data_IF_970398652762
#
_entry.id   IF_970398652762
#
_cell.length_a   1.000
_cell.length_b   1.000
_cell.length_c   1.000
_cell.angle_alpha   90.00
_cell.angle_beta   90.00
_cell.angle_gamma   90.00
#
_symmetry.space_group_name_H-M   'P 1'
#
loop_
_entity.id
_entity.type
_entity.pdbx_description
1 polymer ?
#
# COMPACT_ATOMS: atom_id res chain seq x y z
N UNK A 1 2.43 -17.11 23.83
CA UNK A 1 1.64 -17.81 22.58
C UNK A 1 1.42 -16.26 21.72
N UNK A 2 2.11 -16.18 21.10
CA UNK A 2 1.70 -14.87 19.49
C UNK A 2 -0.08 -14.86 19.95
N UNK A 3 -1.07 -14.19 19.62
CA UNK A 3 -2.08 -14.39 19.54
C UNK A 3 -2.29 -13.55 18.09
N UNK A 4 -3.50 -14.78 17.35
CA UNK A 4 -3.21 -14.41 16.29
C UNK A 4 -5.05 -13.80 16.01
N UNK A 5 -5.38 -13.46 15.07
CA UNK A 5 -6.49 -13.11 14.73
C UNK A 5 -7.33 -14.09 13.67
N UNK A 6 -8.24 -14.65 13.78
CA UNK A 6 -9.25 -15.65 13.11
C UNK A 6 -10.31 -14.76 12.50
N UNK A 7 -10.00 -14.66 11.31
CA UNK A 7 -11.63 -14.19 10.53
C UNK A 7 -12.38 -15.04 10.14
N UNK A 8 -13.54 -14.99 10.85
CA UNK A 8 -15.06 -15.74 10.61
C UNK A 8 -16.22 -15.15 9.92
N UNK A 9 -15.79 -14.22 9.17
CA UNK A 9 -16.16 -13.20 8.26
C UNK A 9 -15.45 -12.73 7.22
N UNK A 10 -15.70 -12.15 6.30
CA UNK A 10 -15.19 -11.27 5.80
C UNK A 10 -14.65 -10.15 6.34
N UNK A 11 -13.31 -9.21 6.59
CA UNK A 11 -13.16 -8.20 7.34
C UNK A 11 -13.32 -6.60 6.61
N UNK A 12 -13.88 -6.55 5.66
CA UNK A 12 -14.32 -5.76 4.79
C UNK A 12 -16.02 -5.24 4.48
N UNK A 13 -16.89 -6.64 4.24
CA UNK A 13 -18.15 -6.01 3.59
C UNK A 13 -18.87 -6.94 4.92
N UNK A 14 -18.26 -8.05 5.93
CA UNK A 14 -19.04 -8.68 6.85
C UNK A 14 -19.38 -10.35 6.25
N UNK A 15 -19.50 -10.34 5.20
CA UNK A 15 -19.72 -12.10 4.63
C UNK A 15 -19.69 -13.28 4.94
N UNK A 16 -20.01 -14.06 5.58
CA UNK A 16 -19.35 -15.35 6.00
C UNK A 16 -19.14 -16.16 4.42
N UNK A 17 -19.60 -16.36 2.85
CA UNK A 17 -19.74 -16.90 2.43
C UNK A 17 -18.08 -16.54 1.45
N UNK A 18 -17.21 -17.29 2.22
CA UNK A 18 -16.05 -17.67 2.31
C UNK A 18 -15.27 -18.78 1.42
N UNK A 19 -14.44 -18.23 0.88
CA UNK A 19 -13.26 -19.92 0.13
C UNK A 19 -12.07 -19.87 0.55
N UNK A 20 -11.72 -20.72 0.52
CA UNK A 20 -10.09 -21.07 0.66
C UNK A 20 -9.52 -21.26 -0.86
N UNK A 21 -8.35 -20.53 -1.02
CA UNK A 21 -8.04 -20.41 -2.14
C UNK A 21 -6.16 -20.73 -2.02
N UNK A 22 -5.72 -20.71 -1.47
CA UNK A 22 -4.36 -21.56 -1.51
C UNK A 22 -3.34 -20.87 -0.10
N UNK A 23 -2.23 -21.59 0.00
CA UNK A 23 -1.37 -21.15 1.05
C UNK A 23 0.02 -20.12 0.96
N UNK A 24 -0.19 -19.41 0.99
CA UNK A 24 1.14 -18.50 0.75
C UNK A 24 2.59 -18.18 2.25
N UNK A 25 3.56 -18.79 1.75
CA UNK A 25 4.58 -18.63 2.34
C UNK A 25 5.52 -17.21 2.63
N UNK A 26 5.77 -16.94 3.56
CA UNK A 26 6.24 -15.83 4.45
C UNK A 26 8.14 -15.92 3.65
N UNK A 27 8.66 -15.65 2.65
CA UNK A 27 9.53 -15.68 2.14
C UNK A 27 11.11 -14.50 2.76
N UNK A 28 10.68 -13.93 3.68
CA UNK A 28 11.66 -12.44 4.02
C UNK A 28 11.97 -12.92 5.61
N UNK A 29 10.88 -13.33 5.96
CA UNK A 29 11.31 -13.60 8.29
C UNK A 29 10.75 -14.98 8.30
N UNK A 30 10.02 -15.53 8.86
CA UNK A 30 9.38 -16.83 9.20
C UNK A 30 9.64 -17.58 8.29
N UNK A 31 9.38 -17.85 7.39
CA UNK A 31 9.09 -19.12 6.64
C UNK A 31 7.76 -19.45 6.81
N UNK A 32 6.60 -19.38 7.62
CA UNK A 32 5.42 -19.80 8.27
C UNK A 32 4.56 -20.24 7.09
N UNK A 33 3.86 -20.48 6.92
CA UNK A 33 2.99 -20.45 5.44
C UNK A 33 1.08 -20.13 6.02
N UNK A 34 1.10 -18.93 5.39
CA UNK A 34 -0.59 -18.50 5.80
C UNK A 34 -1.47 -19.03 4.73
N UNK A 35 -2.72 -19.48 5.14
CA UNK A 35 -3.86 -19.67 4.30
C UNK A 35 -4.54 -17.96 3.93
N UNK A 36 -4.78 -18.45 2.45
CA UNK A 36 -5.73 -17.14 1.95
C UNK A 36 -6.84 -17.15 1.56
N UNK A 37 -7.96 -16.70 2.35
CA UNK A 37 -9.40 -16.93 2.12
C UNK A 37 -9.96 -15.55 0.80
N UNK A 38 -10.58 -16.21 0.23
CA UNK A 38 -11.42 -14.55 -0.71
C UNK A 38 -13.12 -14.60 -0.16
N UNK A 39 -13.46 -13.76 0.22
CA UNK A 39 -14.84 -13.03 -0.05
C UNK A 39 -15.67 -13.41 -1.37
N UNK A 40 -16.76 -14.50 -1.79
CA UNK A 40 -17.20 -14.46 -2.34
C UNK A 40 -18.52 -13.08 -2.96
N UNK A 41 -18.50 -12.65 -1.74
CA UNK A 41 -19.73 -11.13 -2.11
C UNK A 41 -18.64 -9.97 -2.53
N UNK A 42 -17.92 -9.89 -2.06
CA UNK A 42 -16.74 -8.79 -2.00
C UNK A 42 -15.51 -8.40 -3.05
N UNK A 43 -15.19 -10.16 -3.48
CA UNK A 43 -13.40 -10.53 -4.08
C UNK A 43 -13.07 -9.92 -2.99
N UNK A 44 -13.12 -9.71 -1.57
CA UNK A 44 -11.61 -9.41 -1.09
C UNK A 44 -10.72 -10.32 -0.74
N UNK A 45 -9.67 -10.64 -0.97
CA UNK A 45 -8.95 -11.73 0.02
C UNK A 45 -8.21 -11.19 0.99
N UNK A 46 -7.92 -12.23 1.69
CA UNK A 46 -7.12 -11.82 3.06
C UNK A 46 -6.38 -12.91 3.70
N UNK A 47 -5.10 -12.91 4.61
CA UNK A 47 -4.84 -13.50 5.19
C UNK A 47 -5.29 -14.28 6.41
N UNK A 48 -5.83 -15.59 6.57
CA UNK A 48 -5.62 -15.87 7.34
C UNK A 48 -5.00 -16.25 8.76
N UNK A 49 -5.50 -16.56 10.01
CA UNK A 49 -4.35 -16.52 11.45
C UNK A 49 -3.57 -15.67 11.09
N UNK A 50 -3.76 -14.51 11.27
CA UNK A 50 -2.80 -13.53 11.33
C UNK A 50 -2.28 -13.25 12.42
N UNK A 51 -0.90 -12.45 13.04
CA UNK A 51 -0.36 -12.42 14.16
C UNK A 51 -1.15 -10.56 14.55
N UNK A 52 -1.76 -10.38 16.07
CA UNK A 52 -1.94 -9.40 16.21
C UNK A 52 -1.67 -8.35 16.17
N UNK A 53 -2.60 -6.80 16.60
CA UNK A 53 -1.53 -5.92 16.46
C UNK A 53 -0.52 -5.46 16.97
N UNK A 54 -0.14 -6.16 18.67
CA UNK A 54 1.01 -6.65 18.57
C UNK A 54 1.84 -7.35 18.93
N UNK A 55 1.76 -8.68 17.83
CA UNK A 55 2.34 -9.43 18.02
C UNK A 55 3.31 -9.30 16.41
N UNK A 56 2.87 -8.72 15.46
CA UNK A 56 3.16 -8.20 14.00
C UNK A 56 4.17 -8.07 13.85
N UNK A 57 4.57 -6.84 14.44
CA UNK A 57 6.27 -6.75 14.63
C UNK A 57 7.10 -7.01 14.85
N UNK A 58 7.06 -8.22 14.94
CA UNK A 58 8.33 -9.36 14.44
C UNK A 58 8.67 -9.88 13.40
N UNK A 59 7.64 -9.73 12.35
CA UNK A 59 7.25 -10.14 10.72
C UNK A 59 7.88 -8.90 10.28
N UNK A 60 8.08 -7.94 10.63
CA UNK A 60 9.04 -6.27 9.88
C UNK A 60 10.19 -6.51 10.19
N UNK A 61 11.01 -7.38 11.63
CA UNK A 61 12.69 -7.57 11.57
C UNK A 61 13.42 -8.07 10.61
N UNK A 62 13.56 -7.96 8.94
CA UNK A 62 14.12 -8.33 8.30
C UNK A 62 15.34 -7.29 7.91
N UNK A 63 16.85 -8.08 7.41
CA UNK A 63 17.88 -7.25 7.05
C UNK A 63 17.20 -7.22 5.42
N UNK A 64 16.72 -6.99 4.39
CA UNK A 64 16.23 -7.26 3.67
C UNK A 64 14.90 -5.68 3.71
N UNK A 65 14.35 -6.21 4.67
CA UNK A 65 13.52 -5.09 5.06
C UNK A 65 13.53 -3.36 5.31
N UNK A 66 15.06 -3.83 6.04
CA UNK A 66 15.77 -2.41 6.59
C UNK A 66 16.20 -1.70 5.30
N UNK A 67 17.25 -2.73 4.12
CA UNK A 67 17.91 -2.42 3.15
C UNK A 67 16.79 -1.55 1.93
N UNK A 68 15.92 -1.59 1.96
CA UNK A 68 15.13 -0.89 0.90
C UNK A 68 15.59 1.17 1.30
N UNK A 69 16.33 1.27 1.98
CA UNK A 69 15.97 2.41 2.61
C UNK A 69 17.40 3.26 2.19
N UNK A 70 18.77 2.58 1.69
CA UNK A 70 19.45 3.06 1.43
C UNK A 70 21.20 2.63 0.84
N UNK A 71 20.93 1.41 0.08
CA UNK A 71 22.27 0.82 -0.50
C UNK A 71 22.01 0.17 -1.93
N UNK A 72 22.65 1.27 -2.90
CA UNK A 72 23.02 0.58 -3.99
C UNK A 72 23.80 1.87 -4.31
N UNK A 73 25.58 1.64 -5.05
CA UNK A 73 26.38 2.76 -5.44
C UNK A 73 26.48 2.52 -6.56
N UNK A 74 26.64 3.28 -7.50
CA UNK A 74 26.78 2.48 -9.19
C UNK A 74 25.50 3.23 -10.09
N UNK A 75 25.86 3.32 -11.52
CA UNK A 75 24.29 3.76 -12.63
C UNK A 75 23.42 3.62 -12.36
N UNK A 76 22.88 2.19 -11.60
CA UNK A 76 21.75 1.47 -11.07
C UNK A 76 21.07 2.51 -9.94
N UNK A 77 22.05 3.18 -9.12
CA UNK A 77 21.55 4.08 -8.29
C UNK A 77 20.85 5.19 -8.86
N UNK A 78 21.80 5.53 -9.80
CA UNK A 78 21.44 7.18 -10.44
C UNK A 78 19.98 6.85 -11.09
N UNK A 79 20.12 5.85 -11.82
CA UNK A 79 18.76 5.73 -12.85
C UNK A 79 17.16 5.52 -11.48
N UNK A 80 17.60 4.58 -10.29
CA UNK A 80 16.46 4.25 -9.49
C UNK A 80 15.83 5.62 -8.58
N UNK A 81 17.04 6.47 -8.53
CA UNK A 81 17.02 8.14 -7.91
C UNK A 81 15.89 8.96 -9.05
N UNK A 82 16.56 9.31 -10.08
CA UNK A 82 15.51 10.02 -10.83
C UNK A 82 14.53 9.12 -11.37
N UNK A 83 14.30 8.19 -11.21
CA UNK A 83 12.54 7.47 -11.27
C UNK A 83 12.28 7.73 -10.53
N UNK A 84 12.16 7.66 -8.85
CA UNK A 84 11.72 7.58 -7.44
C UNK A 84 11.53 9.44 -7.25
N UNK A 85 12.54 10.58 -7.96
CA UNK A 85 12.04 11.69 -7.88
C UNK A 85 11.36 12.34 -9.02
N UNK A 86 11.32 11.52 -10.24
CA UNK A 86 9.58 11.91 -11.12
C UNK A 86 8.45 11.01 -10.66
N UNK A 87 8.69 10.11 -10.16
CA UNK A 87 7.52 8.85 -9.19
C UNK A 87 6.47 10.35 -8.13
N UNK A 88 7.65 10.69 -7.46
CA UNK A 88 7.30 11.81 -6.55
C UNK A 88 6.51 13.10 -7.16
N UNK A 89 7.05 13.75 -8.06
CA UNK A 89 6.49 15.10 -8.40
C UNK A 89 5.19 14.33 -9.15
N UNK A 90 5.06 13.54 -9.81
CA UNK A 90 3.91 12.93 -10.55
C UNK A 90 2.84 12.79 -9.60
N UNK A 91 3.20 12.42 -8.07
CA UNK A 91 2.12 11.89 -7.29
C UNK A 91 1.50 13.28 -6.65
N UNK A 92 2.86 14.48 -6.60
CA UNK A 92 2.37 15.40 -6.32
C UNK A 92 1.43 16.02 -7.22
N UNK A 93 1.66 16.17 -8.30
CA UNK A 93 0.67 16.39 -10.02
C UNK A 93 -0.77 15.91 -9.64
N UNK A 94 -0.63 14.71 -9.61
CA UNK A 94 -1.97 13.54 -9.15
C UNK A 94 -2.72 14.67 -8.37
N UNK A 95 -2.49 14.45 -6.75
CA UNK A 95 -2.88 15.16 -5.88
C UNK A 95 -3.42 16.75 -6.56
N UNK A 96 -2.56 17.41 -6.79
CA UNK A 96 -2.86 18.70 -7.06
C UNK A 96 -4.15 18.97 -8.68
N UNK A 97 -4.25 17.80 -9.35
CA UNK A 97 -4.99 17.93 -10.24
C UNK A 97 -6.51 17.43 -9.76
N UNK A 98 -6.42 16.15 -8.72
CA UNK A 98 -7.65 15.48 -7.98
C UNK A 98 -8.25 16.69 -7.36
N UNK A 99 -7.44 17.03 -6.26
CA UNK A 99 -8.37 18.27 -6.14
C UNK A 99 -8.49 20.06 -6.23
N UNK A 100 -7.69 19.66 -7.38
CA UNK A 100 -7.83 20.91 -7.79
C UNK A 100 -7.04 22.10 -7.31
N UNK A 101 -6.56 22.17 -6.22
CA UNK A 101 -5.29 23.21 -5.70
C UNK A 101 -4.10 22.94 -5.64
N UNK A 102 -3.26 24.14 -5.60
CA UNK A 102 -2.21 24.32 -6.11
C UNK A 102 -0.66 23.55 -4.81
N UNK A 103 -1.78 24.07 -3.56
CA UNK A 103 -1.45 24.32 -2.12
C UNK A 103 -2.19 23.45 -1.29
N UNK A 104 -2.28 22.89 -0.21
CA UNK A 104 -3.09 23.09 1.10
C UNK A 104 -2.62 22.18 1.51
N UNK A 105 -3.23 21.63 2.90
CA UNK A 105 -3.01 20.62 3.91
C UNK A 105 -2.88 19.54 3.52
N UNK A 106 -2.35 18.62 3.34
CA UNK A 106 -2.10 16.97 3.06
C UNK A 106 -1.65 16.64 4.46
N UNK A 107 -2.23 15.32 4.70
CA UNK A 107 -1.89 14.00 5.57
C UNK A 107 -0.94 12.69 4.66
N UNK A 108 -0.12 12.35 5.02
CA UNK A 108 0.81 10.88 4.33
C UNK A 108 0.83 10.45 5.71
N UNK A 109 0.10 8.81 5.27
CA UNK A 109 -0.15 7.81 6.59
C UNK A 109 1.21 6.51 5.69
N UNK A 110 1.71 6.38 6.83
CA UNK A 110 2.87 5.33 6.59
C UNK A 110 3.81 5.93 5.60
N UNK A 111 4.66 7.34 6.08
CA UNK A 111 5.40 8.11 4.77
C UNK A 111 6.62 7.58 4.94
N UNK A 112 7.40 6.58 5.62
CA UNK A 112 8.23 5.95 5.97
C UNK A 112 9.35 7.26 6.00
N UNK A 113 10.60 7.35 5.33
CA UNK A 113 11.47 8.49 5.57
C UNK A 113 11.04 9.68 4.95
N UNK A 114 9.82 9.91 5.43
CA UNK A 114 9.52 11.34 4.95
C UNK A 114 9.33 11.81 3.28
N UNK A 115 9.89 10.78 2.58
CA UNK A 115 10.33 11.62 1.10
C UNK A 115 9.28 12.37 0.29
N UNK A 116 8.19 11.78 0.12
CA UNK A 116 6.73 12.40 -0.04
C UNK A 116 6.09 13.48 0.40
N UNK A 117 6.42 13.45 2.20
CA UNK A 117 6.07 14.64 2.70
C UNK A 117 6.96 15.70 2.30
N UNK A 118 8.34 15.68 2.23
CA UNK A 118 9.46 16.84 2.21
C UNK A 118 8.78 17.37 0.46
N UNK A 119 8.53 16.65 -0.90
CA UNK A 119 8.22 16.73 -1.86
C UNK A 119 6.92 17.67 -2.07
N UNK A 120 6.06 17.55 -0.84
CA UNK A 120 4.78 18.12 -1.36
C UNK A 120 5.41 19.44 -0.21
N UNK A 121 6.04 19.50 0.76
CA UNK A 121 6.42 20.50 1.75
C UNK A 121 7.05 21.43 0.28
N UNK A 122 7.99 21.15 -0.42
CA UNK A 122 8.98 21.75 -1.26
C UNK A 122 7.67 22.05 -2.41
N UNK A 123 6.46 21.60 -2.75
CA UNK A 123 5.56 22.29 -3.42
C UNK A 123 4.52 22.95 -2.61
N UNK A 124 4.89 23.41 -2.11
CA UNK A 124 4.28 25.04 -0.92
C UNK A 124 2.65 24.25 -0.12
N UNK A 125 2.72 23.05 -0.26
CA UNK A 125 1.52 21.92 0.74
C UNK A 125 2.03 21.92 1.99
N UNK A 126 1.38 22.38 3.28
CA UNK A 126 1.46 21.81 4.64
C UNK A 126 1.19 20.66 4.75
N UNK A 127 2.34 19.62 4.68
CA UNK A 127 1.78 18.33 4.94
C UNK A 127 2.29 17.86 6.13
N UNK A 128 1.75 17.06 6.35
CA UNK A 128 1.69 16.00 8.20
C UNK A 128 2.37 14.88 7.58
N UNK A 129 3.12 13.99 8.06
CA UNK A 129 3.96 12.77 8.13
C UNK A 129 3.14 11.75 9.61
N UNK A 130 2.74 10.86 9.51
CA UNK A 130 2.64 9.71 10.38
C UNK A 130 3.13 8.53 10.14
N UNK A 131 4.40 7.94 10.58
CA UNK A 131 5.49 6.91 10.59
C UNK A 131 4.81 5.67 11.97
N UNK A 132 5.08 4.68 11.80
CA UNK A 132 4.87 3.61 12.98
C UNK A 132 6.59 3.45 13.20
N UNK A 133 7.46 3.58 12.03
CA UNK A 133 8.65 2.98 12.49
C UNK A 133 9.73 4.43 13.07
N UNK A 134 9.75 3.64 14.35
CA UNK A 134 11.01 5.43 14.65
C UNK A 134 12.15 5.23 13.80
N UNK A 135 12.82 4.10 13.26
CA UNK A 135 14.15 4.51 12.52
C UNK A 135 14.02 5.07 11.64
N UNK A 136 12.05 4.73 10.56
CA UNK A 136 12.39 5.48 9.12
C UNK A 136 12.11 7.18 9.62
N UNK A 137 10.94 7.17 10.85
CA UNK A 137 10.99 8.69 11.65
C UNK A 137 12.59 9.63 11.72
N UNK A 138 13.52 8.79 12.33
CA UNK A 138 14.49 9.39 12.17
C UNK A 138 15.39 9.67 11.28
N UNK A 139 15.49 9.16 10.47
CA UNK A 139 16.02 9.07 8.85
C UNK A 139 15.58 10.22 8.26
N UNK A 140 14.29 10.56 8.36
CA UNK A 140 13.26 11.37 7.93
C UNK A 140 13.61 13.00 8.59
N UNK A 141 14.10 12.95 9.64
CA UNK A 141 14.64 14.31 10.46
C UNK A 141 15.82 14.49 9.94
N UNK A 142 16.95 13.66 9.84
CA UNK A 142 18.49 13.93 9.39
C UNK A 142 18.18 14.20 7.82
N UNK A 143 17.79 13.63 7.08
CA UNK A 143 17.58 14.06 5.73
C UNK A 143 16.93 15.32 5.12
N UNK A 144 15.83 15.42 5.94
CA UNK A 144 14.88 16.26 5.55
C UNK A 144 14.59 17.36 6.30
N UNK A 145 14.71 17.36 7.82
CA UNK A 145 14.28 18.21 9.07
C UNK A 145 13.27 18.40 9.43
N UNK A 146 12.41 16.58 8.73
CA UNK A 146 10.76 16.50 9.38
C UNK A 146 10.71 16.28 10.79
N UNK A 147 9.74 16.74 11.36
CA UNK A 147 9.19 16.26 12.53
C UNK A 147 7.63 15.14 12.13
N UNK A 148 8.56 14.22 11.96
CA UNK A 148 6.99 12.75 11.45
C UNK A 148 6.99 12.22 12.95
N UNK A 149 5.62 11.98 13.34
CA UNK A 149 5.24 11.63 14.47
C UNK A 149 4.40 10.11 13.94
N UNK A 150 4.02 9.04 15.70
CA UNK A 150 3.60 7.81 15.46
C UNK A 150 2.17 8.05 14.90
N UNK A 151 1.91 6.60 14.52
CA UNK A 151 0.41 6.56 13.70
C UNK A 151 -0.44 6.79 14.62
N UNK A 152 0.18 6.26 15.78
CA UNK A 152 -1.36 6.49 17.15
C UNK A 152 -1.76 7.92 17.11
N UNK A 153 -0.99 8.86 16.68
CA UNK A 153 -1.41 10.54 16.34
C UNK A 153 -2.64 10.67 15.41
N UNK A 154 -3.01 9.68 14.68
CA UNK A 154 -3.92 9.52 13.71
C UNK A 154 -5.49 10.15 14.72
N UNK A 155 -5.56 9.85 15.64
CA UNK A 155 -7.00 9.73 16.49
C UNK A 155 -7.15 10.71 17.25
N UNK A 156 -6.11 11.99 17.18
CA UNK A 156 -5.82 13.23 18.02
C UNK A 156 -5.84 14.35 17.05
N UNK A 157 -5.71 13.52 15.60
CA UNK A 157 -5.92 14.97 14.87
C UNK A 157 -7.59 15.63 14.62
N UNK A 158 -7.42 16.76 14.39
CA UNK A 158 -8.86 17.31 13.96
C UNK A 158 -9.77 16.73 13.08
N UNK A 159 -10.94 16.96 13.09
CA UNK A 159 -11.65 16.89 11.93
C UNK A 159 -11.76 17.74 10.95
N UNK A 160 -12.11 17.81 9.72
CA UNK A 160 -12.08 18.33 8.67
C UNK A 160 -10.86 19.24 8.28
N UNK A 161 -9.43 18.71 8.38
CA UNK A 161 -8.25 19.27 8.54
C UNK A 161 -7.80 19.58 6.95
N UNK A 162 -8.09 18.41 6.21
CA UNK A 162 -7.17 18.05 5.31
C UNK A 162 -7.87 18.00 3.92
N UNK A 163 -7.26 18.58 3.03
CA UNK A 163 -7.96 18.78 1.49
C UNK A 163 -7.28 17.58 1.01
N UNK A 164 -5.88 16.78 1.50
CA UNK A 164 -5.66 15.59 0.74
C UNK A 164 -5.40 14.86 2.19
N UNK A 165 -5.55 13.23 1.90
CA UNK A 165 -5.00 12.44 2.54
C UNK A 165 -4.59 11.12 1.79
N UNK A 166 -3.46 10.91 2.13
CA UNK A 166 -2.72 9.70 1.42
C UNK A 166 -2.33 8.37 1.90
N UNK A 167 -2.60 7.12 1.15
CA UNK A 167 -1.83 6.11 2.06
C UNK A 167 -1.44 5.43 0.74
N UNK A 168 0.23 5.03 0.71
CA UNK A 168 1.27 4.40 -0.31
C UNK A 168 1.40 3.17 0.33
N UNK A 169 0.37 1.99 0.00
CA UNK A 169 0.97 0.61 0.26
C UNK A 169 0.78 0.77 1.86
N UNK A 170 -0.18 0.71 2.77
CA UNK A 170 -0.67 1.15 4.16
C UNK A 170 -1.90 0.50 4.57
N UNK A 171 -2.98 0.31 4.12
CA UNK A 171 -4.48 -0.27 4.06
C UNK A 171 -4.49 -1.40 4.10
N UNK A 172 -3.58 -2.54 3.42
CA UNK A 172 -3.56 -3.89 3.49
C UNK A 172 -2.64 -3.96 5.25
N UNK A 173 -2.18 -3.21 5.74
CA UNK A 173 -1.43 -3.74 6.98
C UNK A 173 -2.35 -3.25 8.23
N UNK A 174 -3.58 -2.68 8.10
CA UNK A 174 -3.88 -1.88 8.94
C UNK A 174 -4.76 -3.23 9.81
N UNK A 175 -5.06 -3.81 10.51
CA UNK A 175 -5.52 -4.41 11.85
C UNK A 175 -7.10 -3.97 11.86
N UNK A 176 -7.42 -2.69 12.27
CA UNK A 176 -9.18 -2.08 12.28
C UNK A 176 -9.20 -1.30 10.96
N UNK A 177 -9.50 -2.14 10.08
CA UNK A 177 -9.84 -1.35 8.33
C UNK A 177 -10.79 -0.63 8.27
N UNK A 178 -12.07 -1.38 9.66
CA UNK A 178 -13.36 -0.14 9.14
C UNK A 178 -13.02 1.27 10.33
N UNK A 179 -12.63 1.19 11.20
CA UNK A 179 -12.08 2.38 12.00
C UNK A 179 -10.90 3.16 11.95
N UNK A 180 -10.34 2.32 10.40
CA UNK A 180 -9.18 3.61 10.19
C UNK A 180 -9.81 4.43 8.55
N UNK A 181 -10.66 3.61 7.90
CA UNK A 181 -11.27 4.23 6.92
C UNK A 181 -12.54 5.20 7.82
N UNK A 182 -13.10 4.99 8.98
CA UNK A 182 -13.93 5.97 9.27
C UNK A 182 -12.91 7.25 9.93
N UNK A 183 -11.93 6.97 10.13
CA UNK A 183 -11.14 8.03 10.99
C UNK A 183 -10.54 9.06 9.57
N UNK A 184 -10.59 8.25 8.71
CA UNK A 184 -9.62 8.78 7.59
C UNK A 184 -10.66 9.95 6.71
N UNK A 185 -11.99 9.42 6.67
CA UNK A 185 -13.24 10.00 6.39
C UNK A 185 -13.65 11.44 7.44
N UNK A 186 -12.83 11.10 8.76
CA UNK A 186 -13.30 12.34 9.73
C UNK A 186 -12.49 13.53 9.57
N UNK A 187 -11.52 12.90 9.14
CA UNK A 187 -10.26 14.16 9.01
C UNK A 187 -10.39 15.02 7.70
N UNK A 188 -10.91 14.33 6.08
CA UNK A 188 -11.07 14.72 4.99
C UNK A 188 -12.09 16.53 5.71
N UNK A 189 -11.86 17.23 4.71
CA UNK A 189 -12.31 18.41 4.17
C UNK A 189 -13.81 17.59 3.65
N UNK A 190 -14.73 18.74 3.70
CA UNK A 190 -16.30 18.28 2.74
C UNK A 190 -15.86 17.98 1.27
N UNK A 191 -14.65 18.66 0.32
CA UNK A 191 -14.60 18.73 -0.70
C UNK A 191 -12.56 18.57 -1.05
N UNK A 192 -12.46 17.62 0.44
CA UNK A 192 -11.30 17.01 0.48
C UNK A 192 -11.02 15.79 -0.62
N UNK A 193 -9.88 14.88 -0.87
CA UNK A 193 -9.81 13.62 -1.52
C UNK A 193 -8.69 12.62 -0.91
N UNK A 194 -9.19 11.43 -0.76
CA UNK A 194 -8.51 9.97 0.01
C UNK A 194 -7.76 9.56 -1.47
N UNK A 195 -6.30 9.11 -1.36
CA UNK A 195 -5.96 8.59 -2.30
C UNK A 195 -5.15 6.97 -1.69
N UNK A 196 -5.78 6.14 -1.95
CA UNK A 196 -5.32 5.22 -1.28
C UNK A 196 -5.27 4.11 -2.42
N UNK A 197 -3.08 3.79 -2.39
CA UNK A 197 -2.67 2.96 -3.02
C UNK A 197 -2.39 1.62 -2.75
N UNK A 198 -2.95 0.52 -3.17
CA UNK A 198 -2.92 -1.32 -2.75
C UNK A 198 -2.38 -1.79 -3.93
N UNK A 199 -1.73 -3.29 -3.09
CA UNK A 199 -1.66 -4.15 -4.45
C UNK A 199 -3.22 -4.42 -4.86
N UNK A 200 -3.08 -5.09 -5.97
CA UNK A 200 -4.14 -5.75 -6.61
C UNK A 200 -4.03 -7.15 -7.11
N UNK A 201 -4.60 -8.08 -6.42
CA UNK A 201 -4.05 -9.55 -6.76
C UNK A 201 -5.08 -9.73 -8.08
N UNK A 202 -6.22 -9.18 -8.76
CA UNK A 202 -6.38 -9.60 -10.23
C UNK A 202 -6.01 -9.02 -11.04
N UNK A 203 -4.68 -8.71 -11.05
CA UNK A 203 -3.77 -8.07 -11.92
C UNK A 203 -2.81 -9.22 -12.56
N UNK A 204 -2.45 -9.15 -13.65
CA UNK A 204 -1.38 -9.61 -14.94
C UNK A 204 -0.55 -10.77 -14.15
N UNK A 205 0.20 -9.90 -13.66
CA UNK A 205 1.59 -10.69 -12.43
C UNK A 205 1.01 -11.53 -11.70
N UNK A 206 0.15 -11.13 -10.71
CA UNK A 206 -0.49 -12.08 -9.54
C UNK A 206 -1.29 -13.34 -10.41
N UNK A 207 -1.88 -13.01 -11.52
CA UNK A 207 -2.07 -14.37 -12.18
C UNK A 207 -0.84 -15.37 -12.56
N UNK A 208 -0.07 -14.52 -13.04
CA UNK A 208 1.41 -15.57 -13.60
C UNK A 208 1.68 -16.01 -12.62
N UNK A 209 2.16 -15.38 -11.16
CA UNK A 209 2.74 -15.95 -10.38
C UNK A 209 2.31 -16.54 -9.43
N UNK A 210 0.84 -16.59 -9.08
CA UNK A 210 -0.12 -17.18 -8.26
C UNK A 210 -0.11 -16.96 -6.74
N UNK A 211 0.60 -18.04 -6.37
CA UNK A 211 0.49 -18.26 -4.77
C UNK A 211 2.40 -17.94 -4.01
N UNK A 212 3.09 -17.56 -5.68
CA UNK A 212 4.66 -17.22 -5.22
C UNK A 212 4.62 -15.11 -5.91
N UNK A 213 3.51 -14.56 -5.74
CA UNK A 213 3.04 -13.22 -6.41
C UNK A 213 3.66 -12.79 -4.94
N UNK A 214 4.57 -11.89 -4.69
CA UNK A 214 5.22 -11.11 -3.95
C UNK A 214 4.66 -9.78 -3.17
N UNK A 215 3.44 -9.45 -3.72
CA UNK A 215 3.01 -8.49 -2.97
C UNK A 215 1.62 -9.47 -2.25
N UNK A 216 1.42 -10.53 -2.17
CA UNK A 216 0.74 -11.17 -0.99
C UNK A 216 1.10 -11.47 0.17
N UNK A 217 2.74 -10.60 0.38
CA UNK A 217 3.70 -10.77 1.89
C UNK A 217 3.19 -10.87 2.74
N UNK A 218 3.01 -12.16 2.97
CA UNK A 218 2.34 -12.52 4.46
C UNK A 218 3.38 -12.79 5.74
N UNK A 219 2.97 -12.57 7.12
CA UNK A 219 1.58 -11.86 7.38
C UNK A 219 1.41 -10.67 7.23
N UNK A 220 2.71 -9.93 6.55
CA UNK A 220 2.28 -8.18 6.80
C UNK A 220 1.34 -7.52 6.23
N UNK A 221 0.97 -7.98 5.11
CA UNK A 221 -0.30 -7.69 4.27
C UNK A 221 -1.54 -8.74 4.61
N UNK A 222 -2.54 -7.98 5.80
CA UNK A 222 -3.56 -9.04 6.26
C UNK A 222 -4.86 -9.42 4.96
N UNK A 223 -4.39 -7.38 4.55
CA UNK A 223 -5.75 -7.70 2.81
C UNK A 223 -4.87 -7.82 1.70
N UNK A 224 -5.73 -8.30 0.58
CA UNK A 224 -5.70 -8.57 -0.75
C UNK A 224 -6.74 -7.85 -1.76
N UNK A 225 -6.39 -6.76 -1.83
CA UNK A 225 -7.48 -5.89 -2.56
C UNK A 225 -7.68 -6.34 -4.25
N UNK A 226 -9.03 -6.33 -4.26
CA UNK A 226 -9.62 -5.94 -6.14
C UNK A 226 -10.35 -4.78 -6.24
N UNK A 227 -10.82 -4.63 -7.81
CA UNK A 227 -11.32 -2.73 -7.61
C UNK A 227 -12.22 -3.31 -6.87
N UNK A 228 -13.19 -4.21 -6.97
CA UNK A 228 -14.29 -4.45 -6.50
C UNK A 228 -14.56 -4.29 -4.62
N UNK A 229 -13.48 -4.99 -4.17
CA UNK A 229 -13.73 -5.20 -2.86
C UNK A 229 -13.19 -3.48 -2.52
N UNK A 230 -12.45 -2.83 -2.61
CA UNK A 230 -11.70 -1.31 -2.25
C UNK A 230 -13.39 -0.78 -2.75
N UNK A 231 -13.93 -0.31 -3.65
CA UNK A 231 -15.27 -0.05 -3.68
C UNK A 231 -16.47 -0.17 -2.97
N UNK A 232 -16.78 -1.23 -2.43
CA UNK A 232 -17.26 -2.06 -1.69
C UNK A 232 -17.02 -1.68 -0.23
N UNK A 233 -15.82 -1.44 0.20
CA UNK A 233 -15.52 -0.79 1.54
C UNK A 233 -15.83 0.45 1.28
N UNK A 234 -15.09 1.04 0.79
CA UNK A 234 -15.70 2.64 0.82
C UNK A 234 -16.76 3.57 0.41
N UNK A 235 -17.14 2.60 -0.09
CA UNK A 235 -19.27 2.70 0.45
C UNK A 235 -19.84 2.50 1.04
N UNK A 236 -19.43 1.85 1.57
CA UNK A 236 -20.15 1.13 2.99
C UNK A 236 -19.54 2.24 3.95
N UNK A 237 -18.50 3.14 3.92
CA UNK A 237 -18.71 3.99 5.02
C UNK A 237 -18.92 5.51 4.35
N UNK A 238 -19.80 5.38 3.23
CA UNK A 238 -20.71 6.61 2.53
C UNK A 238 -19.68 7.33 1.84
N UNK A 239 -18.23 6.78 1.54
CA UNK A 239 -17.07 7.09 0.63
C UNK A 239 -17.73 7.32 -0.89
N UNK A 240 -17.31 8.02 -1.88
CA UNK A 240 -17.30 7.74 -3.06
C UNK A 240 -16.18 7.47 -4.25
N UNK A 241 -15.96 6.92 -4.42
CA UNK A 241 -14.42 5.99 -5.13
C UNK A 241 -15.26 6.91 -6.74
N UNK A 242 -13.62 7.97 -7.17
CA UNK A 242 -13.91 8.71 -8.55
C UNK A 242 -13.63 8.09 -9.23
N UNK A 243 -12.36 7.80 -9.07
CA UNK A 243 -11.24 7.34 -10.00
C UNK A 243 -10.40 6.16 -9.91
N UNK A 244 -10.14 5.59 -10.86
CA UNK A 244 -8.39 4.75 -10.56
C UNK A 244 -7.39 4.96 -11.31
N UNK A 245 -6.08 4.87 -10.46
CA UNK A 245 -4.85 5.28 -11.44
C UNK A 245 -3.90 4.41 -11.63
N UNK A 246 -3.20 3.94 -12.07
CA UNK A 246 -2.20 2.82 -12.42
C UNK A 246 -1.45 3.58 -11.45
N UNK A 247 -0.25 2.63 -11.13
CA UNK A 247 1.02 2.52 -10.38
C UNK A 247 2.16 1.53 -11.29
N UNK A 248 2.46 2.32 -12.66
CA UNK A 248 3.31 1.67 -13.58
C UNK A 248 4.54 0.50 -12.86
N UNK A 249 5.48 1.12 -12.28
CA UNK A 249 6.42 0.99 -11.88
C UNK A 249 6.45 -0.84 -10.78
N UNK A 250 5.27 -0.56 -10.61
CA UNK A 250 5.25 -1.42 -8.85
C UNK A 250 5.55 -2.79 -9.98
N UNK A 251 4.81 -3.14 -11.11
CA UNK A 251 4.97 -4.45 -11.84
C UNK A 251 6.44 -5.26 -11.80
N UNK A 252 7.10 -4.43 -12.20
CA UNK A 252 8.56 -4.64 -12.73
C UNK A 252 9.13 -4.97 -11.57
N UNK A 253 9.06 -4.28 -10.05
CA UNK A 253 9.51 -5.03 -8.79
C UNK A 253 8.67 -5.90 -8.42
N UNK A 254 7.33 -6.07 -8.44
CA UNK A 254 6.73 -7.16 -7.70
C UNK A 254 6.93 -8.31 -8.40
N UNK A 255 7.10 -8.43 -10.00
CA UNK A 255 7.12 -9.18 -11.06
C UNK A 255 9.41 -9.75 -10.25
N UNK A 256 9.97 -8.99 -10.16
CA UNK A 256 11.29 -9.98 -9.76
C UNK A 256 11.72 -10.54 -8.52
N UNK A 257 10.67 -9.83 -7.41
CA UNK A 257 10.87 -10.80 -6.26
C UNK A 257 9.94 -11.49 -6.36
N UNK A 258 8.83 -11.48 -7.44
CA UNK A 258 7.72 -12.87 -7.51
C UNK A 258 8.65 -14.33 -8.03
N UNK A 259 9.72 -13.65 -9.12
CA UNK A 259 10.78 -14.73 -9.96
C UNK A 259 11.40 -15.16 -8.85
N UNK A 260 11.93 -14.74 -7.71
CA UNK A 260 12.68 -15.07 -6.62
C UNK A 260 12.08 -16.01 -5.85
N UNK A 261 11.23 -15.72 -5.64
CA UNK A 261 10.30 -17.01 -4.84
C UNK A 261 9.67 -17.95 -5.33
N UNK A 262 9.23 -18.05 -6.58
CA UNK A 262 9.18 -19.13 -7.72
C UNK A 262 10.14 -19.75 -8.03
N UNK A 263 11.51 -19.50 -8.02
CA UNK A 263 12.82 -20.26 -8.54
C UNK A 263 13.86 -20.42 -7.51
N UNK A 264 13.88 -19.67 -6.83
CA UNK A 264 14.94 -19.52 -5.05
C UNK A 264 16.03 -18.71 -5.77
N UNK A 265 15.72 -18.46 -7.11
CA UNK A 265 16.60 -16.66 -7.80
C UNK A 265 15.92 -15.75 -8.37
N UNK A 266 16.14 -14.31 -8.96
CA UNK A 266 15.40 -13.78 -9.44
C UNK A 266 15.97 -13.97 -10.66
N UNK A 267 14.82 -14.34 -11.87
CA UNK A 267 14.96 -14.35 -13.30
C UNK A 267 14.57 -12.78 -13.88
N UNK A 268 15.90 -12.04 -13.95
CA UNK A 268 15.70 -10.32 -14.48
C UNK A 268 14.45 -10.49 -15.78
N UNK A 269 15.22 -11.56 -16.87
CA UNK A 269 14.22 -11.36 -18.24
C UNK A 269 13.38 -11.34 -17.96
N UNK A 270 12.91 -12.79 -16.87
CA UNK A 270 11.45 -13.36 -17.41
C UNK A 270 10.42 -12.05 -16.08
N UNK A 271 11.09 -11.61 -15.21
CA UNK A 271 10.46 -10.38 -14.83
C UNK A 271 10.17 -9.36 -14.86
N UNK A 272 11.21 -8.61 -15.92
CA UNK A 272 10.63 -7.74 -16.92
C UNK A 272 9.68 -7.88 -18.09
N UNK A 273 9.84 -8.71 -18.73
CA UNK A 273 8.61 -9.27 -19.83
C UNK A 273 7.58 -9.33 -18.57
N UNK A 274 6.76 -10.31 -17.72
CA UNK A 274 5.59 -10.54 -17.07
C UNK A 274 5.91 -9.03 -16.63
N UNK A 275 6.30 -8.16 -16.41
CA UNK A 275 6.34 -6.95 -15.28
C UNK A 275 5.67 -5.50 -17.09
N UNK A 276 6.24 -6.02 -17.91
CA UNK A 276 5.59 -5.22 -19.24
C UNK A 276 4.56 -5.89 -19.84
N UNK A 277 4.15 -7.52 -19.71
CA UNK A 277 3.21 -8.12 -19.65
C UNK A 277 1.97 -7.54 -19.18
N UNK A 278 2.31 -7.17 -17.60
CA UNK A 278 1.03 -6.95 -16.99
C UNK A 278 0.88 -5.30 -17.12
N UNK A 279 1.90 -4.74 -17.20
CA UNK A 279 1.39 -2.94 -17.52
C UNK A 279 0.86 -3.09 -19.07
N UNK A 280 0.90 -3.79 -20.30
CA UNK A 280 0.52 -3.40 -21.58
C UNK A 280 -1.64 -3.76 -20.92
N UNK A 281 -1.43 -4.66 -20.33
CA UNK A 281 -2.69 -5.09 -19.55
C UNK A 281 -3.70 -4.08 -19.37
N UNK A 282 -2.90 -2.91 -18.45
CA UNK A 282 -2.93 -2.18 -17.70
C UNK A 282 -3.46 -0.88 -18.45
N UNK A 283 -3.02 -0.92 -19.85
CA UNK A 283 -3.13 0.34 -20.45
C UNK A 283 -4.27 0.42 -21.45
N UNK A 284 -4.82 -0.80 -21.14
CA UNK A 284 -6.46 -0.79 -21.63
C UNK A 284 -7.35 -0.62 -20.67
N UNK A 285 -7.41 -1.53 -19.61
CA UNK A 285 -8.23 -1.38 -18.37
C UNK A 285 -7.53 -1.43 -16.77
N UNK A 286 -7.23 0.06 -16.27
CA UNK A 286 -6.54 0.35 -15.07
C UNK A 286 -6.60 -0.81 -14.61
N UNK A 287 -8.07 -1.46 -14.11
CA UNK A 287 -8.02 -2.34 -12.97
C UNK A 287 -7.08 -3.67 -13.16
N UNK A 288 -6.44 -3.68 -14.11
CA UNK A 288 -5.54 -4.76 -14.10
C UNK A 288 -4.15 -4.51 -14.04
N UNK A 289 -3.98 -3.31 -13.61
CA UNK A 289 -2.58 -2.60 -12.93
C UNK A 289 -2.23 -3.54 -11.39
N UNK A 290 -0.81 -3.65 -11.39
CA UNK A 290 -0.59 -4.67 -10.18
C UNK A 290 -0.49 -4.51 -8.74
N UNK A 291 -0.44 -2.78 -8.92
CA UNK A 291 -0.88 -1.58 -8.13
C UNK A 291 -1.96 -0.53 -8.51
N UNK A 292 -2.80 -0.22 -7.81
CA UNK A 292 -3.65 0.76 -8.40
C UNK A 292 -3.72 1.87 -7.18
N UNK A 293 -3.92 3.50 -7.85
CA UNK A 293 -4.37 4.22 -6.70
C UNK A 293 -5.89 4.66 -6.86
N UNK A 294 -6.38 5.00 -5.79
CA UNK A 294 -8.00 4.72 -6.03
C UNK A 294 -8.04 6.54 -4.91
N UNK A 295 -8.97 7.10 -6.01
CA UNK A 295 -9.27 8.97 -5.71
C UNK A 295 -10.43 8.66 -5.13
N UNK A 296 -10.39 9.30 -4.34
CA UNK A 296 -11.99 8.69 -3.25
C UNK A 296 -12.35 10.16 -2.47
N UNK A 297 -13.76 10.36 -2.60
CA UNK A 297 -14.02 11.24 -1.81
C UNK A 297 -15.35 11.36 -0.66
N UNK A 298 -15.79 12.49 0.05
CA UNK A 298 -16.90 12.24 0.33
C UNK A 298 -18.19 12.55 -0.45
#
# INVERSE_FOLDING_TARGET
MNKRVHYNSCPACGSSDLQKIFSVKDHTVSNESFLIEECKSCSLRFTQDVPDENSIGSYYKSEEYISHTNTAKGLVNSLYHRVRKRTLKNKRKLIQKATGLRTGKMLDLGCGTGSFVNEMKQGGWEATGLEPDPDARKVAKELYSLDITDTGQLYHLLAGTFDAITLWHVLEHVHDLHGYIEQLKKLLKKNGKLFIAVPNYTSGDAKIYKEHWAAYDVPRHLYHFSPRSVKILVEKHGLKLEQYKPMWFDSFYVALLSSKYKNGKPNLPAAFWNGLRSNLSAMNDVKKCSSIIYIISQ
#
